data_IF_919575405400
#
_entry.id   IF_919575405400
#
_cell.length_a   1.000
_cell.length_b   1.000
_cell.length_c   1.000
_cell.angle_alpha   90.00
_cell.angle_beta   90.00
_cell.angle_gamma   90.00
#
_symmetry.space_group_name_H-M   'P 1'
#
loop_
_entity.id
_entity.type
_entity.pdbx_description
1 polymer ?
#
# COMPACT_ATOMS: atom_id res chain seq x y z
N UNK A 1 26.56 -12.19 1.28
CA UNK A 1 25.35 -12.94 2.43
C UNK A 1 25.48 -12.20 3.65
N UNK A 2 24.78 -10.84 4.06
CA UNK A 2 24.39 -10.94 5.53
C UNK A 2 23.78 -11.94 6.42
N UNK A 3 24.39 -12.31 7.28
CA UNK A 3 23.53 -13.45 7.78
C UNK A 3 22.24 -13.01 8.25
N UNK A 4 21.30 -14.06 8.49
CA UNK A 4 20.05 -13.82 8.42
C UNK A 4 20.08 -13.92 10.12
N UNK A 5 20.21 -12.78 11.15
CA UNK A 5 19.73 -12.83 12.26
C UNK A 5 18.29 -13.53 12.74
N UNK A 6 18.33 -14.86 13.47
CA UNK A 6 17.02 -15.17 13.99
C UNK A 6 15.98 -13.96 13.96
N UNK A 7 14.84 -14.79 13.51
CA UNK A 7 13.61 -13.46 13.64
C UNK A 7 13.09 -12.81 15.37
N UNK A 8 13.41 -13.95 16.25
CA UNK A 8 13.24 -13.25 17.73
C UNK A 8 14.09 -12.54 18.31
N UNK A 9 15.60 -12.71 17.30
CA UNK A 9 16.28 -11.49 18.23
C UNK A 9 15.99 -10.01 17.17
N UNK A 10 15.42 -9.98 16.17
CA UNK A 10 15.27 -8.88 15.70
C UNK A 10 14.27 -7.87 16.49
N UNK A 11 13.10 -8.99 16.82
CA UNK A 11 11.98 -8.20 18.05
C UNK A 11 12.37 -7.68 19.25
N UNK A 12 13.90 -8.45 19.56
CA UNK A 12 14.08 -8.03 20.64
C UNK A 12 15.32 -6.66 20.66
N UNK A 13 15.69 -6.24 19.42
CA UNK A 13 16.36 -5.46 19.02
C UNK A 13 15.30 -4.03 18.44
N UNK A 14 14.14 -4.49 18.89
CA UNK A 14 13.00 -3.48 18.05
C UNK A 14 13.32 -2.79 16.91
N UNK A 15 13.84 -4.21 16.15
CA UNK A 15 13.61 -4.25 14.34
C UNK A 15 12.65 -4.59 13.70
N UNK A 16 11.54 -3.93 12.96
CA UNK A 16 10.50 -4.40 12.61
C UNK A 16 10.89 -5.43 10.67
N UNK A 17 11.93 -5.06 10.77
CA UNK A 17 12.61 -5.31 9.41
C UNK A 17 12.44 -4.41 8.58
N UNK A 18 13.52 -3.76 7.93
CA UNK A 18 13.42 -3.05 6.75
C UNK A 18 14.34 -2.21 6.56
N UNK A 19 14.95 -1.76 5.06
CA UNK A 19 16.39 -0.94 5.36
C UNK A 19 16.28 -0.07 5.95
N UNK A 20 17.13 0.54 6.57
CA UNK A 20 17.37 1.83 7.71
C UNK A 20 17.13 1.22 9.13
N UNK A 21 16.57 0.19 9.40
CA UNK A 21 16.85 -0.12 10.59
C UNK A 21 17.82 -0.69 11.33
N UNK A 22 18.67 -0.26 12.17
CA UNK A 22 19.87 0.04 12.67
C UNK A 22 19.13 -1.32 14.11
N UNK A 23 19.51 -2.96 14.12
CA UNK A 23 19.29 -3.68 14.97
C UNK A 23 19.90 -3.05 16.30
N UNK A 24 21.07 -2.67 16.24
CA UNK A 24 21.84 -2.34 17.80
C UNK A 24 21.13 -1.28 18.56
N UNK A 25 20.50 0.11 17.80
CA UNK A 25 19.53 0.74 18.00
C UNK A 25 18.80 0.34 19.19
N UNK A 26 18.22 -0.15 19.48
CA UNK A 26 16.44 -0.66 20.05
C UNK A 26 17.23 -1.96 20.91
N UNK A 27 18.18 -2.59 20.84
CA UNK A 27 19.01 -3.20 21.47
C UNK A 27 19.39 -2.35 22.75
N UNK A 28 20.25 -1.48 22.47
CA UNK A 28 20.63 -0.22 23.74
C UNK A 28 19.70 0.62 24.55
N UNK A 29 18.61 0.55 23.43
CA UNK A 29 17.14 1.48 24.36
C UNK A 29 16.67 0.18 25.05
N UNK A 30 16.54 -0.89 24.62
CA UNK A 30 15.98 -2.06 25.71
C UNK A 30 17.08 -2.11 27.07
N UNK A 31 18.13 -2.40 26.82
CA UNK A 31 19.16 -2.55 27.83
C UNK A 31 19.56 -1.11 29.15
N UNK A 32 19.37 -0.01 28.10
CA UNK A 32 19.12 1.23 29.09
C UNK A 32 17.91 1.06 30.06
N UNK A 33 16.96 0.63 29.72
CA UNK A 33 15.45 0.99 30.10
C UNK A 33 15.30 -0.39 31.61
N UNK A 34 15.97 -1.18 31.32
CA UNK A 34 15.95 -2.32 32.32
C UNK A 34 17.36 -2.05 32.92
N UNK A 35 18.22 -1.24 32.74
CA UNK A 35 19.05 -0.92 33.72
C UNK A 35 18.49 0.44 34.79
N UNK A 36 17.70 1.06 33.99
CA UNK A 36 16.64 1.97 34.58
C UNK A 36 15.64 1.71 35.29
N UNK A 37 15.30 0.58 35.21
CA UNK A 37 14.41 -0.22 36.29
C UNK A 37 14.97 -0.86 37.32
N UNK A 38 16.32 -1.44 37.32
CA UNK A 38 16.97 -1.93 38.78
C UNK A 38 17.67 -0.84 39.42
N UNK A 39 17.87 -0.07 38.59
CA UNK A 39 18.59 1.40 39.76
C UNK A 39 17.72 2.18 40.34
N UNK A 40 16.84 2.37 39.50
CA UNK A 40 15.70 3.36 40.72
C UNK A 40 14.26 2.95 39.73
N UNK A 41 13.88 2.14 40.81
CA UNK A 41 12.09 1.19 40.67
C UNK A 41 11.29 2.33 41.18
N UNK A 42 10.50 3.25 40.66
CA UNK A 42 9.20 3.86 40.91
C UNK A 42 8.03 4.01 40.19
N UNK A 43 6.95 3.62 40.88
CA UNK A 43 5.49 3.91 40.91
C UNK A 43 5.10 4.41 39.61
N UNK A 44 6.30 5.42 39.42
CA UNK A 44 5.80 6.31 38.60
C UNK A 44 5.93 5.86 36.91
N UNK A 45 7.08 4.67 36.88
CA UNK A 45 7.31 4.26 35.98
C UNK A 45 5.89 3.17 35.10
N UNK A 46 4.77 3.29 36.23
CA UNK A 46 3.88 1.64 35.75
C UNK A 46 3.17 1.63 34.31
N UNK A 47 2.85 3.17 34.13
CA UNK A 47 2.47 3.70 32.60
C UNK A 47 2.94 3.25 31.88
N UNK A 48 4.72 3.87 31.94
CA UNK A 48 5.33 3.12 30.42
C UNK A 48 5.73 1.94 30.30
N UNK A 49 5.94 1.46 31.39
CA UNK A 49 5.85 -0.65 30.98
C UNK A 49 4.17 -1.00 30.90
N UNK A 50 3.67 -0.32 31.11
CA UNK A 50 1.99 -0.54 30.57
C UNK A 50 1.83 -0.73 29.44
N UNK A 51 3.04 0.51 28.65
CA UNK A 51 2.89 0.72 26.90
C UNK A 51 3.67 0.35 26.32
N UNK A 52 5.16 -0.53 27.30
CA UNK A 52 5.55 -1.48 26.83
C UNK A 52 5.07 -3.42 26.51
N UNK A 53 4.37 -3.26 27.77
CA UNK A 53 3.48 -4.34 27.76
C UNK A 53 1.98 -4.39 26.33
N UNK A 54 1.33 -3.50 26.37
CA UNK A 54 0.32 -3.44 25.44
C UNK A 54 1.21 -3.55 23.96
N UNK A 55 2.25 -2.36 23.51
CA UNK A 55 3.45 -2.77 22.60
C UNK A 55 3.35 -4.28 22.38
N UNK A 56 3.94 -4.85 22.99
CA UNK A 56 4.65 -6.28 23.03
C UNK A 56 2.99 -7.38 22.49
N UNK A 57 2.28 -7.10 23.20
CA UNK A 57 0.56 -7.95 23.12
C UNK A 57 0.72 -7.53 21.31
N UNK A 58 0.83 -6.36 21.30
CA UNK A 58 -0.19 -5.99 19.73
C UNK A 58 1.34 -6.64 18.85
N UNK A 59 2.46 -6.73 19.27
CA UNK A 59 3.22 -7.64 18.04
C UNK A 59 2.93 -9.23 18.38
N UNK A 60 2.52 -9.39 19.55
CA UNK A 60 2.48 -11.03 19.37
C UNK A 60 0.98 -11.33 18.39
N UNK A 61 -0.11 -10.56 18.95
CA UNK A 61 -1.11 -10.54 18.03
C UNK A 61 -1.19 -10.30 16.28
N UNK A 62 -0.43 -9.45 15.75
CA UNK A 62 0.30 -9.14 14.67
C UNK A 62 0.92 -10.12 14.27
N UNK A 63 1.74 -11.39 14.63
CA UNK A 63 2.40 -12.34 14.27
C UNK A 63 1.53 -13.46 14.31
N UNK A 64 0.87 -13.61 15.79
CA UNK A 64 0.24 -14.91 15.73
C UNK A 64 -1.90 -15.00 15.07
N UNK A 65 -2.20 -13.66 14.61
CA UNK A 65 -3.64 -13.87 13.99
C UNK A 65 -3.31 -12.99 12.69
N UNK A 66 -2.88 -14.41 11.82
CA UNK A 66 -3.29 -13.75 10.57
C UNK A 66 -4.69 -12.85 10.04
N UNK A 67 -4.34 -11.24 9.54
CA UNK A 67 -5.69 -11.14 9.39
C UNK A 67 -5.83 -10.84 7.99
N UNK A 68 -7.28 -11.34 7.55
CA UNK A 68 -8.01 -11.20 6.30
C UNK A 68 -7.74 -9.36 6.16
N UNK A 69 -7.11 -9.19 4.94
CA UNK A 69 -7.29 -7.82 4.06
C UNK A 69 -8.58 -7.45 4.29
N UNK A 70 -9.18 -6.19 4.48
CA UNK A 70 -10.48 -5.80 4.06
C UNK A 70 -10.92 -5.83 2.48
N UNK A 71 -9.95 -5.55 1.98
CA UNK A 71 -10.28 -5.85 0.01
C UNK A 71 -10.12 -7.05 -0.35
N UNK A 72 -9.66 -8.23 0.80
CA UNK A 72 -10.09 -10.26 0.16
C UNK A 72 -8.90 -9.99 0.31
N UNK A 73 -8.65 -11.25 -0.14
CA UNK A 73 -6.80 -12.03 -0.66
C UNK A 73 -7.03 -12.83 0.78
N UNK A 74 -5.27 -13.46 0.36
CA UNK A 74 -5.11 -14.52 1.86
C UNK A 74 -4.87 -13.82 3.39
N UNK A 75 -4.49 -14.75 4.07
CA UNK A 75 -4.33 -13.87 5.33
C UNK A 75 -2.76 -13.63 5.40
N UNK A 76 -2.42 -12.35 5.99
CA UNK A 76 -1.28 -11.63 5.93
C UNK A 76 -1.08 -11.29 7.50
N UNK A 77 0.45 -11.78 7.82
CA UNK A 77 0.67 -10.88 9.34
C UNK A 77 0.40 -9.68 9.22
N UNK A 78 -0.26 -8.87 10.29
CA UNK A 78 0.22 -7.15 10.33
C UNK A 78 1.76 -6.97 10.61
N UNK A 79 1.34 -5.94 9.83
CA UNK A 79 3.01 -4.79 9.96
C UNK A 79 3.16 -4.67 11.85
N UNK A 80 4.31 -4.77 12.59
CA UNK A 80 4.73 -4.98 13.57
C UNK A 80 5.41 -2.98 14.04
N UNK A 81 5.44 -2.62 13.19
CA UNK A 81 6.18 -1.43 13.09
C UNK A 81 5.73 -0.05 13.86
N UNK A 82 4.33 -0.25 13.76
CA UNK A 82 3.68 0.50 14.98
C UNK A 82 3.54 0.25 16.14
N UNK A 83 3.45 -0.91 16.29
CA UNK A 83 3.56 -1.64 18.05
C UNK A 83 4.84 -1.60 18.60
N UNK A 84 6.07 -1.91 17.62
CA UNK A 84 7.35 -1.77 17.98
C UNK A 84 7.68 -0.22 18.31
N UNK A 85 7.11 0.89 17.55
CA UNK A 85 7.10 2.62 18.32
C UNK A 85 6.89 2.79 19.15
N UNK A 86 5.29 2.03 19.58
CA UNK A 86 4.56 2.22 20.57
C UNK A 86 5.17 1.68 21.85
N UNK A 87 6.06 0.58 22.00
CA UNK A 87 6.92 0.06 23.19
C UNK A 87 8.20 0.64 23.05
N UNK A 88 8.57 1.74 21.85
CA UNK A 88 9.99 2.05 21.97
C UNK A 88 9.69 3.47 22.93
N UNK A 89 7.73 4.02 22.79
CA UNK A 89 8.31 5.47 23.18
C UNK A 89 8.05 5.48 24.88
N UNK A 90 7.50 3.58 25.21
CA UNK A 90 7.35 3.44 26.58
C UNK A 90 8.65 3.04 27.33
N UNK A 91 9.84 2.91 26.47
CA UNK A 91 10.83 2.49 26.90
C UNK A 91 11.88 3.71 27.11
N UNK A 92 11.70 4.99 26.46
CA UNK A 92 11.82 5.83 26.21
C UNK A 92 11.51 6.50 27.21
N UNK A 93 10.29 6.59 27.84
CA UNK A 93 9.95 7.47 29.27
C UNK A 93 9.93 6.70 30.34
N UNK A 94 10.59 5.06 30.56
CA UNK A 94 11.23 4.57 31.39
C UNK A 94 12.53 5.34 31.89
N UNK A 95 13.18 5.47 30.80
CA UNK A 95 14.62 5.97 30.56
C UNK A 95 14.74 7.21 31.26
N UNK A 96 13.75 8.29 30.92
CA UNK A 96 13.66 9.88 30.56
C UNK A 96 13.15 9.96 32.95
N UNK A 97 12.03 8.79 33.24
CA UNK A 97 12.04 8.96 34.33
C UNK A 97 13.24 8.66 35.33
N UNK A 98 13.47 7.89 35.55
CA UNK A 98 14.80 7.40 36.25
C UNK A 98 16.08 8.50 35.94
N UNK A 99 16.30 9.15 35.17
CA UNK A 99 17.24 9.89 34.97
C UNK A 99 16.63 11.46 35.99
N UNK A 100 15.42 11.83 36.23
CA UNK A 100 14.58 12.43 36.89
C UNK A 100 14.42 12.20 38.40
N UNK A 101 14.60 10.97 38.87
CA UNK A 101 13.97 10.05 40.57
C UNK A 101 16.08 10.37 41.11
N UNK A 102 16.44 10.64 40.18
CA UNK A 102 18.16 10.51 40.53
C UNK A 102 18.83 10.78 42.17
N UNK A 103 17.86 11.05 42.93
CA UNK A 103 18.08 11.37 44.16
C UNK A 103 18.95 9.59 45.33
N UNK A 104 18.27 8.61 44.77
CA UNK A 104 19.74 7.63 45.60
C UNK A 104 20.84 7.77 44.76
N UNK A 105 21.12 7.90 43.77
CA UNK A 105 22.79 8.11 43.06
C UNK A 105 23.34 8.93 44.00
N UNK A 106 22.79 10.50 44.16
CA UNK A 106 23.29 11.45 44.72
C UNK A 106 23.93 11.03 46.11
N UNK A 107 23.41 10.03 46.91
CA UNK A 107 23.75 10.15 47.79
C UNK A 107 25.29 9.30 48.19
N UNK A 108 25.49 8.18 46.66
CA UNK A 108 26.37 7.78 46.84
C UNK A 108 27.41 8.09 45.93
N UNK A 109 27.67 8.41 45.15
CA UNK A 109 28.80 9.01 44.22
C UNK A 109 29.12 10.77 44.70
N UNK A 110 28.63 11.52 45.33
CA UNK A 110 28.95 12.63 45.78
C UNK A 110 28.27 13.72 44.01
N UNK A 111 28.45 15.01 45.06
CA UNK A 111 27.06 15.79 44.11
C UNK A 111 27.68 16.39 43.22
N UNK A 112 28.83 16.59 42.66
CA UNK A 112 29.46 16.67 41.27
C UNK A 112 29.30 16.00 40.67
N UNK A 113 29.37 14.21 40.73
CA UNK A 113 29.41 12.91 39.69
C UNK A 113 27.70 13.27 39.62
N UNK A 114 27.05 13.29 40.42
CA UNK A 114 25.60 13.42 40.13
C UNK A 114 25.39 14.59 39.14
N UNK A 115 25.40 15.13 39.09
CA UNK A 115 25.36 16.46 38.16
C UNK A 115 25.62 16.16 37.18
N UNK A 116 27.10 15.66 36.54
CA UNK A 116 27.95 15.22 35.16
C UNK A 116 26.46 14.05 35.18
N UNK A 117 26.38 12.74 35.48
CA UNK A 117 25.49 11.80 35.28
C UNK A 117 24.17 11.79 35.20
N UNK A 118 23.67 12.95 35.63
CA UNK A 118 22.09 13.66 35.38
C UNK A 118 22.25 13.99 33.92
N UNK A 119 23.50 14.59 33.12
CA UNK A 119 23.29 14.93 32.20
C UNK A 119 22.92 13.95 30.78
N UNK A 120 24.30 12.42 31.49
CA UNK A 120 24.50 12.08 30.68
C UNK A 120 23.10 10.87 29.78
N UNK A 121 21.80 10.49 30.28
CA UNK A 121 20.80 10.13 29.69
C UNK A 121 20.03 10.68 28.81
N UNK A 122 20.38 12.82 28.69
CA UNK A 122 19.92 13.25 27.74
C UNK A 122 20.81 13.62 26.84
N UNK A 123 22.47 13.32 26.84
CA UNK A 123 23.22 13.12 25.96
C UNK A 123 22.69 11.46 24.87
N UNK A 124 22.99 10.83 25.96
CA UNK A 124 22.65 9.28 25.48
C UNK A 124 21.31 9.41 24.50
N UNK A 125 19.92 9.59 24.82
CA UNK A 125 19.36 10.30 23.84
C UNK A 125 19.11 11.37 23.02
N UNK A 126 19.98 12.47 22.83
CA UNK A 126 20.50 12.93 22.15
C UNK A 126 21.29 12.19 20.90
N UNK A 127 22.10 11.49 20.89
CA UNK A 127 23.38 11.01 20.51
C UNK A 127 22.39 9.60 19.84
N UNK A 128 21.53 9.40 20.54
CA UNK A 128 20.51 7.88 20.11
C UNK A 128 19.95 8.64 18.81
N UNK A 129 18.76 9.69 19.01
CA UNK A 129 18.19 10.36 18.17
C UNK A 129 18.94 11.08 16.98
N UNK A 130 19.85 10.97 17.19
CA UNK A 130 20.90 12.03 15.89
C UNK A 130 21.27 10.46 14.99
N UNK A 131 21.39 9.25 16.17
CA UNK A 131 22.05 8.04 15.01
C UNK A 131 20.76 7.95 14.35
N UNK A 132 19.35 7.82 15.10
CA UNK A 132 18.38 7.46 14.40
C UNK A 132 18.23 8.01 13.28
N UNK A 133 18.40 9.58 13.03
CA UNK A 133 18.15 10.48 11.98
C UNK A 133 19.20 9.91 11.25
N UNK A 134 20.47 10.02 11.18
CA UNK A 134 21.16 9.36 10.54
C UNK A 134 21.43 8.34 9.42
N UNK A 135 21.06 7.10 10.51
CA UNK A 135 20.68 6.21 9.62
C UNK A 135 19.13 6.16 9.05
N UNK A 136 17.88 6.53 10.00
CA UNK A 136 16.88 6.87 9.13
C UNK A 136 17.19 7.41 7.54
N UNK A 137 18.09 8.42 7.47
CA UNK A 137 18.02 8.88 6.29
C UNK A 137 18.27 7.72 5.37
N UNK A 138 18.70 6.68 5.62
CA UNK A 138 18.56 5.65 4.92
C UNK A 138 17.72 4.67 4.38
N UNK A 139 16.35 5.00 5.13
CA UNK A 139 15.29 4.12 5.04
C UNK A 139 14.72 4.12 3.89
N UNK A 140 13.35 3.51 3.50
CA UNK A 140 12.43 3.08 2.65
C UNK A 140 11.68 4.64 2.25
N UNK A 141 11.56 5.53 3.43
CA UNK A 141 11.21 6.64 3.54
C UNK A 141 11.60 8.00 3.19
N UNK A 142 12.40 8.03 1.85
CA UNK A 142 13.19 9.69 1.45
C UNK A 142 12.21 10.30 0.87
N UNK A 143 12.96 11.79 0.55
CA UNK A 143 12.09 12.82 0.21
C UNK A 143 12.31 12.76 -1.87
N UNK A 144 13.55 11.57 -1.85
CA UNK A 144 13.76 11.39 -3.57
C UNK A 144 13.01 10.16 -4.14
N UNK A 145 13.56 9.69 -5.01
CA UNK A 145 12.78 8.36 -5.93
C UNK A 145 12.88 7.57 -4.85
N UNK A 146 11.71 6.87 -4.86
CA UNK A 146 11.45 5.40 -3.49
C UNK A 146 12.83 4.42 -3.79
N UNK A 147 13.85 4.29 -3.00
CA UNK A 147 14.91 2.89 -3.17
C UNK A 147 14.20 1.59 -3.71
N UNK A 148 14.79 1.44 -4.52
CA UNK A 148 13.97 -0.31 -5.45
C UNK A 148 12.66 0.01 -6.24
N UNK A 149 12.30 1.36 -6.30
CA UNK A 149 11.33 0.89 -7.07
C UNK A 149 11.21 2.02 -8.12
N UNK A 150 10.92 0.99 -9.23
CA UNK A 150 11.13 2.30 -10.74
C UNK A 150 10.34 3.34 -10.92
N UNK A 151 10.91 4.49 -10.66
CA UNK A 151 9.95 5.78 -11.28
C UNK A 151 10.40 5.96 -12.79
N UNK A 152 8.86 6.21 -13.28
CA UNK A 152 9.16 6.77 -14.71
C UNK A 152 9.29 8.25 -14.32
N UNK A 153 9.41 8.52 -16.01
CA UNK A 153 9.75 10.34 -16.31
C UNK A 153 8.55 10.93 -15.85
N UNK A 154 9.30 12.01 -15.69
CA UNK A 154 8.07 13.58 -14.81
C UNK A 154 7.09 13.50 -16.38
N UNK A 155 7.43 13.62 -17.16
CA UNK A 155 5.81 13.36 -18.17
C UNK A 155 5.01 12.25 -18.42
N UNK A 156 5.79 11.17 -18.17
CA UNK A 156 4.60 10.02 -18.40
C UNK A 156 3.87 10.28 -16.83
N UNK A 157 4.68 10.49 -15.45
CA UNK A 157 4.18 10.46 -14.43
C UNK A 157 2.73 11.67 -14.20
N UNK A 158 2.96 12.57 -15.15
CA UNK A 158 2.04 13.93 -15.41
C UNK A 158 1.03 13.17 -16.32
N UNK A 159 1.41 12.55 -16.97
CA UNK A 159 0.31 12.08 -17.69
C UNK A 159 -0.73 10.89 -16.94
N UNK A 160 -0.17 9.82 -16.39
CA UNK A 160 -0.73 8.97 -15.47
C UNK A 160 -2.00 9.72 -14.91
N UNK A 161 -1.18 10.89 -14.06
CA UNK A 161 -2.11 11.35 -12.99
C UNK A 161 -3.52 12.14 -13.47
N UNK A 162 -3.30 13.16 -14.62
CA UNK A 162 -4.37 13.58 -15.48
C UNK A 162 -5.40 12.49 -15.89
N UNK A 163 -4.75 11.10 -16.44
CA UNK A 163 -5.81 10.54 -17.57
C UNK A 163 -6.37 9.56 -16.25
N UNK A 164 -6.07 9.59 -14.81
CA UNK A 164 -6.63 8.29 -13.72
C UNK A 164 -6.52 6.97 -14.61
N UNK A 165 -5.11 7.17 -15.22
CA UNK A 165 -4.84 5.19 -16.06
C UNK A 165 -3.92 4.55 -14.96
N UNK A 166 -3.30 3.09 -15.07
CA UNK A 166 -2.85 2.83 -14.21
C UNK A 166 -0.97 2.34 -15.03
N UNK A 167 -0.55 2.02 -14.01
CA UNK A 167 0.57 1.41 -14.85
C UNK A 167 0.90 -0.15 -14.06
N UNK A 168 1.55 -0.93 -15.03
CA UNK A 168 1.95 -2.45 -14.53
C UNK A 168 3.63 -2.33 -14.45
N UNK A 169 3.83 -2.50 -13.23
CA UNK A 169 5.38 -2.89 -12.94
C UNK A 169 5.79 -4.93 -13.04
N UNK A 170 6.33 -5.22 -13.82
CA UNK A 170 6.67 -5.99 -13.92
C UNK A 170 7.79 -6.53 -13.04
N UNK A 171 7.86 -6.88 -11.92
CA UNK A 171 9.25 -7.15 -10.87
C UNK A 171 10.18 -8.35 -11.68
N UNK A 172 11.56 -7.84 -11.57
CA UNK A 172 12.44 -9.01 -11.86
C UNK A 172 11.91 -10.32 -10.74
N UNK A 173 12.56 -11.10 -11.04
CA UNK A 173 12.62 -12.39 -10.29
C UNK A 173 12.89 -12.35 -8.97
N UNK A 174 12.10 -12.12 -8.23
CA UNK A 174 11.67 -12.34 -6.75
C UNK A 174 11.36 -10.94 -6.46
N UNK A 175 10.80 -10.05 -7.11
CA UNK A 175 10.49 -8.71 -6.92
C UNK A 175 9.22 -8.59 -7.24
N UNK A 176 7.89 -8.03 -6.46
CA UNK A 176 6.24 -8.29 -6.96
C UNK A 176 6.01 -7.96 -8.23
N UNK A 177 4.82 -8.28 -8.70
CA UNK A 177 4.10 -7.46 -9.45
C UNK A 177 3.50 -6.55 -8.82
N UNK A 178 3.32 -5.52 -9.29
CA UNK A 178 2.73 -3.77 -8.82
C UNK A 178 1.87 -3.11 -9.90
N UNK A 179 0.70 -3.01 -9.84
CA UNK A 179 -0.85 -2.24 -10.46
C UNK A 179 -1.19 -1.07 -9.79
N UNK A 180 -0.56 -0.21 -10.01
CA UNK A 180 -1.00 1.12 -9.53
C UNK A 180 -1.66 2.15 -10.82
N UNK A 181 -3.02 2.93 -9.68
CA UNK A 181 -3.57 3.82 -10.61
C UNK A 181 -3.66 5.16 -10.26
N UNK A 182 -3.15 5.89 -11.15
CA UNK A 182 -2.76 7.64 -11.12
C UNK A 182 -1.06 7.75 -10.81
N UNK A 183 -0.81 6.57 -10.36
CA UNK A 183 0.73 6.95 -9.87
C UNK A 183 1.93 5.85 -9.81
N UNK A 184 2.91 6.15 -9.52
CA UNK A 184 3.91 5.03 -9.53
C UNK A 184 3.52 4.28 -7.99
N UNK A 185 3.75 3.33 -8.02
CA UNK A 185 4.41 2.59 -6.59
C UNK A 185 4.69 3.14 -5.48
N UNK A 186 4.49 3.14 -3.85
CA UNK A 186 5.40 3.73 -2.96
C UNK A 186 5.16 2.15 -1.96
N UNK A 187 6.13 3.20 -0.97
CA UNK A 187 6.12 2.17 0.15
C UNK A 187 5.09 2.01 0.70
N UNK A 188 4.95 0.81 0.99
CA UNK A 188 3.26 0.20 2.15
C UNK A 188 2.93 0.02 0.90
N UNK A 189 2.60 0.13 -0.25
CA UNK A 189 1.61 -0.52 -1.83
C UNK A 189 1.74 -2.02 -1.79
N UNK A 190 3.15 -2.82 -1.58
CA UNK A 190 3.31 -4.06 -1.73
C UNK A 190 2.12 -4.90 -0.09
N UNK A 191 2.02 -3.73 0.74
CA UNK A 191 1.69 -4.60 2.19
C UNK A 191 0.09 -4.38 2.07
N UNK A 192 -0.30 -3.69 0.73
CA UNK A 192 -1.74 -3.58 0.11
C UNK A 192 -1.67 -5.68 -0.76
N UNK A 193 -2.82 -6.24 -0.05
CA UNK A 193 -3.25 -7.76 -0.46
C UNK A 193 -4.22 -7.54 -1.75
N UNK A 194 -3.70 -8.17 -2.86
CA UNK A 194 -4.86 -8.20 -3.80
C UNK A 194 -5.59 -9.31 -3.56
N UNK A 195 -7.08 -9.56 -4.29
CA UNK A 195 -7.95 -10.52 -4.12
C UNK A 195 -6.90 -11.42 -5.13
N UNK A 196 -7.01 -12.88 -4.27
CA UNK A 196 -6.39 -14.21 -5.36
C UNK A 196 -6.50 -14.23 -6.64
N UNK A 197 -7.61 -14.16 -7.52
CA UNK A 197 -7.92 -14.44 -8.27
C UNK A 197 -7.38 -12.90 -9.22
N UNK A 198 -7.12 -11.71 -8.73
CA UNK A 198 -6.23 -10.33 -9.63
C UNK A 198 -4.62 -11.21 -9.50
N UNK A 199 -4.22 -11.46 -8.30
CA UNK A 199 -2.52 -11.71 -8.33
C UNK A 199 -2.41 -12.99 -9.22
N UNK A 200 -3.24 -14.31 -9.41
CA UNK A 200 -3.08 -15.38 -10.25
C UNK A 200 -3.21 -14.84 -11.68
N UNK A 201 -3.77 -13.96 -11.88
CA UNK A 201 -4.12 -12.92 -13.11
C UNK A 201 -2.58 -12.02 -13.43
N UNK A 202 -2.08 -11.35 -12.30
CA UNK A 202 -1.47 -10.89 -13.26
C UNK A 202 -0.33 -11.33 -13.17
N UNK A 203 0.10 -12.49 -12.56
CA UNK A 203 1.05 -13.59 -12.38
C UNK A 203 1.39 -14.21 -13.75
N UNK A 204 -0.04 -14.35 -14.41
CA UNK A 204 -0.16 -14.93 -15.90
C UNK A 204 -0.10 -13.88 -17.53
N UNK A 205 -0.42 -12.71 -16.77
CA UNK A 205 -0.15 -11.38 -17.60
C UNK A 205 1.71 -11.11 -17.76
N UNK A 206 2.29 -11.50 -16.34
CA UNK A 206 3.43 -11.07 -15.98
C UNK A 206 4.27 -11.66 -17.07
N UNK A 207 3.64 -13.37 -16.92
CA UNK A 207 4.53 -14.25 -17.72
C UNK A 207 4.69 -14.41 -18.94
N UNK A 208 3.17 -13.91 -19.81
CA UNK A 208 3.29 -13.53 -21.23
C UNK A 208 4.42 -12.96 -21.22
N UNK A 209 4.05 -11.85 -20.97
CA UNK A 209 4.78 -10.42 -21.38
C UNK A 209 6.42 -10.50 -20.98
N UNK A 210 6.84 -11.54 -19.97
CA UNK A 210 8.43 -11.96 -19.96
C UNK A 210 8.79 -13.09 -21.13
N UNK A 211 7.72 -13.67 -21.40
CA UNK A 211 8.12 -14.88 -22.31
C UNK A 211 8.35 -14.01 -23.82
N UNK A 212 7.40 -12.86 -24.03
CA UNK A 212 7.31 -12.29 -25.56
C UNK A 212 7.01 -13.43 -26.79
N UNK A 213 5.66 -14.02 -26.57
CA UNK A 213 5.99 -14.82 -27.32
C UNK A 213 4.38 -14.13 -28.33
N UNK A 214 4.50 -14.06 -29.49
CA UNK A 214 3.10 -13.63 -30.29
C UNK A 214 1.95 -14.45 -29.71
N UNK A 215 0.50 -13.54 -29.93
CA UNK A 215 -0.05 -13.90 -29.66
C UNK A 215 -0.41 -13.69 -27.98
N UNK A 216 0.34 -14.36 -27.20
CA UNK A 216 0.01 -14.37 -25.46
C UNK A 216 0.16 -12.86 -25.22
N UNK A 217 1.43 -12.59 -25.45
CA UNK A 217 1.87 -10.61 -25.08
C UNK A 217 0.62 -10.25 -25.86
N UNK A 218 0.33 -10.42 -26.76
CA UNK A 218 -0.75 -9.38 -27.73
C UNK A 218 -2.29 -9.14 -26.62
N UNK A 219 -2.47 -10.91 -26.30
CA UNK A 219 -3.91 -11.04 -24.92
C UNK A 219 -3.20 -10.48 -24.18
N UNK A 220 -2.48 -10.47 -23.71
CA UNK A 220 -2.02 -9.51 -22.36
C UNK A 220 -2.08 -8.49 -22.37
N UNK A 221 -1.67 -8.08 -23.54
CA UNK A 221 -1.40 -6.38 -23.57
C UNK A 221 -2.92 -6.02 -23.78
N UNK A 222 -4.17 -6.96 -24.59
CA UNK A 222 -5.16 -6.18 -24.68
C UNK A 222 -6.21 -6.30 -22.94
N UNK A 223 -5.77 -7.26 -22.23
CA UNK A 223 -5.92 -7.36 -20.67
C UNK A 223 -6.03 -6.14 -19.90
N UNK A 224 -4.46 -6.32 -20.20
CA UNK A 224 -4.06 -4.89 -19.19
C UNK A 224 -4.37 -3.55 -19.87
N UNK A 225 -4.80 -3.33 -21.34
CA UNK A 225 -5.65 -2.23 -21.47
C UNK A 225 -7.06 -2.14 -21.18
N UNK A 226 -7.60 -3.36 -21.41
CA UNK A 226 -9.31 -3.24 -21.07
C UNK A 226 -9.29 -3.05 -19.29
N UNK A 227 -8.30 -3.41 -18.16
CA UNK A 227 -8.13 -2.45 -17.02
C UNK A 227 -7.56 -0.97 -17.27
N UNK A 228 -7.41 -0.77 -17.97
CA UNK A 228 -6.98 1.03 -18.22
C UNK A 228 -5.06 1.05 -17.47
N UNK A 229 -4.85 0.18 -17.78
CA UNK A 229 -3.20 0.00 -17.62
C UNK A 229 -3.20 0.78 -18.71
N UNK A 230 -2.11 1.67 -19.12
CA UNK A 230 -1.11 3.07 -20.12
C UNK A 230 -0.37 2.94 -19.89
N UNK A 231 0.55 2.32 -19.15
CA UNK A 231 2.07 1.71 -19.45
C UNK A 231 2.33 0.59 -18.19
N UNK A 232 3.18 -0.30 -19.11
CA UNK A 232 3.84 -1.17 -18.56
C UNK A 232 5.36 -1.13 -18.29
N UNK A 233 5.72 -1.25 -17.00
CA UNK A 233 7.33 -1.43 -16.86
C UNK A 233 7.89 -2.83 -16.85
N UNK A 234 9.24 -3.46 -17.51
CA UNK A 234 9.13 -4.61 -18.00
C UNK A 234 11.05 -4.43 -17.17
N UNK A 235 11.24 -5.57 -16.45
CA UNK A 235 12.87 -5.42 -15.52
C UNK A 235 13.41 -5.69 -16.69
N UNK A 236 13.77 -5.88 -17.20
CA UNK A 236 15.39 -5.97 -18.67
C UNK A 236 15.00 -5.13 -20.15
N UNK A 237 15.53 -4.46 -20.63
CA UNK A 237 15.56 -4.29 -21.85
C UNK A 237 15.69 -5.10 -23.19
N UNK A 238 16.12 -6.69 -22.80
CA UNK A 238 15.54 -7.44 -24.20
C UNK A 238 14.33 -7.72 -23.85
N UNK A 239 13.89 -7.93 -22.90
CA UNK A 239 12.13 -8.54 -22.40
C UNK A 239 11.67 -7.06 -23.19
N UNK A 240 12.18 -5.67 -22.85
CA UNK A 240 11.59 -4.44 -23.53
C UNK A 240 11.07 -5.03 -25.10
N UNK A 241 12.26 -5.54 -25.80
CA UNK A 241 12.36 -4.94 -27.42
C UNK A 241 11.61 -6.05 -27.80
N UNK A 242 11.42 -7.60 -27.06
CA UNK A 242 10.32 -8.56 -27.30
C UNK A 242 9.07 -8.55 -27.07
N UNK A 243 8.64 -7.80 -26.37
CA UNK A 243 7.44 -7.77 -25.34
C UNK A 243 6.85 -6.60 -26.64
N UNK A 244 7.48 -5.62 -27.08
CA UNK A 244 7.37 -4.67 -27.44
C UNK A 244 6.92 -4.94 -29.21
N UNK A 245 7.74 -6.33 -29.63
CA UNK A 245 7.81 -6.69 -31.07
C UNK A 245 6.43 -7.60 -31.05
N UNK A 246 6.83 -8.63 -29.96
CA UNK A 246 5.42 -9.19 -29.95
C UNK A 246 3.83 -8.43 -29.43
N UNK A 247 3.75 -7.98 -29.03
CA UNK A 247 2.63 -6.70 -28.36
C UNK A 247 1.68 -6.06 -29.99
N UNK A 248 2.77 -5.75 -30.98
CA UNK A 248 2.88 -5.55 -32.15
C UNK A 248 1.94 -4.09 -32.22
N UNK A 249 0.77 -4.20 -33.03
CA UNK A 249 0.26 -1.96 -32.51
C UNK A 249 -0.33 -2.27 -31.21
N UNK A 250 -0.47 -2.93 -30.62
CA UNK A 250 -1.00 -2.69 -28.99
C UNK A 250 -0.41 -1.96 -28.62
N UNK A 251 1.44 -1.74 -28.76
CA UNK A 251 2.40 -0.97 -27.83
C UNK A 251 2.98 -0.35 -28.70
N UNK A 252 3.89 0.79 -27.29
CA UNK A 252 4.51 1.76 -28.29
C UNK A 252 5.58 1.72 -27.21
N UNK A 253 6.92 1.95 -27.98
CA UNK A 253 7.68 2.20 -27.17
C UNK A 253 7.98 3.97 -25.94
N UNK A 254 7.71 3.97 -25.28
CA UNK A 254 7.82 5.00 -24.16
C UNK A 254 9.30 5.59 -23.42
N UNK A 255 9.82 6.67 -23.05
CA UNK A 255 10.79 6.75 -22.03
C UNK A 255 11.17 6.22 -20.93
N UNK A 256 12.09 5.42 -20.96
CA UNK A 256 12.49 4.37 -19.79
C UNK A 256 11.99 5.11 -18.11
N UNK A 257 12.22 4.18 -17.53
CA UNK A 257 12.75 4.53 -16.26
C UNK A 257 13.84 5.25 -15.68
N UNK A 258 13.68 5.71 -14.82
CA UNK A 258 15.20 6.59 -13.56
C UNK A 258 16.01 5.51 -13.42
N UNK A 259 15.59 4.52 -13.45
CA UNK A 259 16.62 2.90 -12.94
C UNK A 259 16.66 2.66 -14.71
N UNK A 260 16.56 2.68 -15.57
CA UNK A 260 17.18 2.38 -16.97
C UNK A 260 15.84 1.13 -17.25
N UNK A 261 14.62 0.69 -16.80
CA UNK A 261 13.98 -0.37 -16.94
C UNK A 261 13.04 0.11 -18.13
N UNK A 262 12.87 -0.76 -19.17
CA UNK A 262 12.42 -0.30 -20.66
C UNK A 262 10.81 -0.26 -19.82
N UNK A 263 9.90 1.09 -20.57
CA UNK A 263 8.58 1.27 -20.36
C UNK A 263 7.91 1.03 -21.91
N UNK A 264 6.49 -0.22 -21.97
CA UNK A 264 5.66 -0.01 -23.06
C UNK A 264 4.63 1.15 -22.66
N UNK A 265 4.20 1.63 -23.89
CA UNK A 265 2.66 2.71 -23.97
C UNK A 265 1.81 1.70 -24.18
N UNK A 266 0.64 1.97 -23.79
CA UNK A 266 -0.56 0.70 -24.03
C UNK A 266 -0.89 1.56 -24.91
N UNK A 267 -1.71 1.01 -26.06
CA UNK A 267 -2.31 1.66 -27.57
C UNK A 267 -4.15 1.74 -26.59
N UNK A 268 -4.91 2.78 -26.55
CA UNK A 268 -5.83 3.37 -26.30
C UNK A 268 -6.30 2.59 -24.81
N UNK A 269 -6.09 2.65 -23.52
CA UNK A 269 -6.24 2.42 -21.97
C UNK A 269 -7.69 2.63 -22.25
N UNK A 270 -8.62 2.14 -21.48
CA UNK A 270 -10.00 2.29 -20.80
C UNK A 270 -9.41 2.66 -19.52
N UNK A 271 -9.29 4.20 -19.67
CA UNK A 271 -9.41 4.78 -18.23
C UNK A 271 -9.95 4.54 -17.22
N UNK A 272 -11.72 4.49 -18.00
CA UNK A 272 -12.80 4.60 -16.97
C UNK A 272 -13.87 3.27 -17.38
N UNK A 273 -14.07 3.45 -18.02
CA UNK A 273 -15.63 2.82 -18.69
C UNK A 273 -15.71 3.06 -20.06
N UNK A 274 -15.93 1.47 -20.64
CA UNK A 274 -16.20 1.35 -21.96
C UNK A 274 -17.72 0.76 -22.08
N UNK A 275 -18.36 1.01 -23.07
CA UNK A 275 -19.72 0.64 -23.69
C UNK A 275 -19.58 0.01 -25.19
N UNK A 276 -20.01 -1.25 -25.27
CA UNK A 276 -19.60 -2.56 -26.09
C UNK A 276 -20.59 -2.52 -26.87
N UNK A 277 -21.06 -3.02 -28.14
CA UNK A 277 -21.77 -3.41 -28.44
C UNK A 277 -22.33 -4.73 -28.62
N UNK A 278 -23.65 -5.82 -28.87
CA UNK A 278 -23.94 -6.73 -28.73
C UNK A 278 -22.96 -7.99 -29.03
N UNK A 279 -22.24 -7.89 -29.87
CA UNK A 279 -21.09 -8.79 -30.53
C UNK A 279 -20.33 -8.94 -29.44
N UNK A 280 -19.43 -7.65 -29.05
CA UNK A 280 -18.20 -7.66 -27.97
C UNK A 280 -18.73 -8.13 -26.28
N UNK A 281 -20.03 -7.78 -26.41
CA UNK A 281 -21.08 -7.88 -25.22
C UNK A 281 -20.77 -9.70 -24.99
N UNK A 282 -21.29 -9.64 -25.75
CA UNK A 282 -21.13 -11.45 -26.14
C UNK A 282 -20.04 -12.22 -25.58
N UNK A 283 -19.03 -12.00 -26.26
CA UNK A 283 -17.62 -12.30 -25.90
C UNK A 283 -17.05 -12.02 -24.47
N UNK A 284 -17.49 -10.94 -23.89
CA UNK A 284 -17.29 -10.11 -22.41
C UNK A 284 -17.91 -10.78 -21.52
N UNK A 285 -19.33 -11.18 -21.60
CA UNK A 285 -19.66 -11.98 -21.07
C UNK A 285 -19.82 -13.68 -20.71
N UNK A 286 -19.33 -14.16 -22.06
CA UNK A 286 -18.37 -15.71 -21.68
C UNK A 286 -17.02 -15.77 -21.55
N UNK A 287 -16.15 -14.38 -20.74
CA UNK A 287 -15.13 -14.46 -20.11
C UNK A 287 -14.11 -14.56 -20.82
N UNK A 288 -14.03 -14.51 -22.67
CA UNK A 288 -13.58 -14.22 -23.19
C UNK A 288 -12.39 -13.55 -23.38
N UNK A 289 -11.12 -13.47 -23.95
CA UNK A 289 -10.38 -12.73 -23.56
C UNK A 289 -10.90 -11.10 -24.79
N UNK A 290 -9.99 -10.25 -23.96
CA UNK A 290 -10.65 -8.64 -24.69
C UNK A 290 -10.14 -8.81 -26.57
N UNK A 291 -10.58 -8.61 -26.92
CA UNK A 291 -9.96 -8.00 -28.78
C UNK A 291 -8.84 -7.88 -29.12
N UNK A 292 -7.64 -8.43 -29.67
CA UNK A 292 -5.96 -8.00 -29.75
C UNK A 292 -6.45 -7.16 -31.24
N UNK A 293 -7.14 -6.92 -31.97
CA UNK A 293 -7.49 -6.03 -33.21
C UNK A 293 -7.65 -4.82 -33.22
N UNK A 294 -6.95 -3.86 -33.45
CA UNK A 294 -6.87 -2.69 -33.06
C UNK A 294 -7.82 -1.75 -33.40
N UNK A 295 -8.65 -1.24 -33.08
CA UNK A 295 -10.23 -0.21 -33.09
C UNK A 295 -11.12 -0.99 -33.25
N UNK A 296 -10.83 -2.57 -32.86
CA UNK A 296 -12.30 -3.32 -32.30
C UNK A 296 -11.98 -2.78 -31.18
N UNK A 297 -12.94 -1.96 -30.50
CA UNK A 297 -13.35 -1.60 -28.86
C UNK A 297 -14.50 -0.59 -28.49
N UNK A 298 -15.40 -0.58 -27.84
CA UNK A 298 -16.01 -0.27 -27.32
C UNK A 298 -15.76 1.22 -27.05
N UNK A 299 -17.09 1.89 -27.36
CA UNK A 299 -16.80 3.98 -26.81
C UNK A 299 -16.76 4.01 -25.43
N UNK A 300 -15.32 4.78 -24.87
CA UNK A 300 -14.83 5.36 -23.94
C UNK A 300 -15.71 6.08 -23.35
N UNK A 301 -15.93 5.51 -21.93
CA UNK A 301 -16.89 6.16 -21.08
C UNK A 301 -15.98 7.42 -19.85
N UNK A 302 -16.47 8.53 -19.95
CA UNK A 302 -15.67 9.89 -19.59
C UNK A 302 -15.77 9.87 -17.89
N UNK A 303 -16.04 8.40 -17.09
CA UNK A 303 -16.15 7.98 -15.93
C UNK A 303 -15.36 7.59 -15.43
N UNK A 304 -15.06 7.66 -14.31
CA UNK A 304 -14.18 6.48 -13.46
C UNK A 304 -14.43 5.64 -12.18
N UNK A 305 -13.94 4.93 -11.55
CA UNK A 305 -14.17 4.13 -10.78
C UNK A 305 -13.49 4.61 -9.53
N UNK A 306 -14.26 4.68 -7.92
CA UNK A 306 -15.17 3.70 -7.52
C UNK A 306 -16.57 3.91 -7.98
N UNK A 307 -17.09 5.34 -8.14
CA UNK A 307 -18.30 6.35 -8.16
C UNK A 307 -17.86 6.34 -9.84
N UNK A 308 -19.19 5.78 -10.83
CA UNK A 308 -19.15 6.13 -12.13
C UNK A 308 -20.47 6.55 -12.25
N UNK A 309 -20.59 7.52 -13.42
CA UNK A 309 -22.12 8.08 -14.26
C UNK A 309 -22.11 8.09 -14.92
N UNK A 310 -22.56 7.43 -15.71
CA UNK A 310 -22.36 7.73 -17.39
C UNK A 310 -23.76 7.92 -18.23
N UNK A 311 -24.40 8.80 -18.95
CA UNK A 311 -25.41 8.62 -19.61
C UNK A 311 -25.13 8.12 -20.80
N UNK A 312 -26.18 7.25 -21.19
CA UNK A 312 -25.58 5.97 -22.22
C UNK A 312 -26.50 6.84 -23.70
N UNK A 313 -26.19 6.82 -24.32
CA UNK A 313 -27.04 7.19 -25.81
C UNK A 313 -28.23 5.93 -25.94
N UNK A 314 -29.17 6.31 -26.67
CA UNK A 314 -29.99 5.14 -27.42
C UNK A 314 -28.84 4.57 -28.55
N UNK A 315 -29.48 3.15 -28.18
CA UNK A 315 -28.53 2.54 -29.63
C UNK A 315 -28.88 0.85 -29.45
N UNK A 316 -28.49 0.26 -29.89
CA UNK A 316 -28.80 -1.42 -30.06
C UNK A 316 -28.86 -2.29 -28.69
N UNK A 317 -29.80 -3.06 -28.17
CA UNK A 317 -30.22 -3.86 -27.49
C UNK A 317 -29.04 -5.03 -26.90
N UNK A 318 -28.73 -5.58 -25.68
CA UNK A 318 -28.18 -6.17 -25.09
C UNK A 318 -26.43 -5.65 -24.93
N UNK A 319 -26.31 -4.33 -25.06
CA UNK A 319 -24.60 -3.28 -24.95
C UNK A 319 -24.43 -3.84 -23.31
N UNK A 320 -23.28 -3.55 -23.32
CA UNK A 320 -22.88 -4.20 -22.02
C UNK A 320 -21.41 -2.61 -21.48
N UNK A 321 -21.82 -2.01 -20.39
CA UNK A 321 -20.95 -1.30 -20.19
C UNK A 321 -19.70 -1.76 -19.34
N UNK A 322 -18.78 -2.05 -19.36
CA UNK A 322 -17.71 -2.68 -18.59
C UNK A 322 -16.53 -1.48 -17.94
N UNK A 323 -16.34 -1.61 -17.09
CA UNK A 323 -15.71 -0.76 -15.98
C UNK A 323 -14.42 -1.57 -15.69
N UNK A 324 -13.27 -0.50 -16.07
CA UNK A 324 -11.88 -0.87 -15.92
C UNK A 324 -11.58 -0.92 -14.27
N UNK A 325 -12.49 -1.80 -13.81
CA UNK A 325 -12.37 -2.71 -11.75
C UNK A 325 -12.02 -4.12 -12.09
N UNK A 326 -11.97 -4.70 -11.46
CA UNK A 326 -12.17 -6.09 -11.02
C UNK A 326 -13.65 -6.39 -10.09
N UNK A 327 -14.27 -7.12 -10.69
CA UNK A 327 -14.83 -7.60 -9.67
C UNK A 327 -14.95 -7.90 -8.77
N UNK A 328 -15.52 -7.63 -7.95
CA UNK A 328 -15.33 -7.33 -6.09
C UNK A 328 -16.22 -7.53 -5.32
N UNK A 329 -16.79 -7.76 -3.76
CA UNK A 329 -17.71 -7.58 -3.20
C UNK A 329 -17.49 -6.14 -2.90
N UNK A 330 -19.19 -5.60 -3.07
CA UNK A 330 -19.57 -4.13 -2.41
C UNK A 330 -19.76 -3.61 -3.71
N UNK A 331 -19.97 -3.51 -4.96
CA UNK A 331 -20.10 -2.96 -6.01
C UNK A 331 -21.80 -3.41 -6.26
N UNK A 332 -22.13 -2.23 -6.95
CA UNK A 332 -23.60 -2.02 -6.82
C UNK A 332 -24.48 -1.20 -8.33
N UNK A 333 -24.80 -1.23 -9.01
CA UNK A 333 -25.57 -0.63 -10.37
C UNK A 333 -26.85 -0.10 -10.23
N UNK A 334 -27.07 0.55 -10.87
CA UNK A 334 -28.39 1.19 -11.03
C UNK A 334 -28.24 1.95 -12.51
N UNK A 335 -29.76 1.65 -13.24
CA UNK A 335 -30.12 1.85 -14.19
C UNK A 335 -31.29 3.00 -14.12
N UNK A 336 -31.43 4.15 -14.64
CA UNK A 336 -32.36 5.50 -14.31
C UNK A 336 -32.45 5.01 -12.77
N UNK A 337 -31.85 4.94 -11.73
CA UNK A 337 -31.95 5.18 -10.30
C UNK A 337 -32.42 3.93 -10.38
N UNK A 338 -33.16 2.52 -10.62
CA UNK A 338 -33.10 1.20 -10.62
C UNK A 338 -32.14 0.37 -10.25
N UNK A 339 -32.18 -0.59 -9.25
CA UNK A 339 -30.77 -1.30 -9.20
C UNK A 339 -31.08 -2.23 -9.93
N UNK A 340 -29.65 -2.75 -10.88
CA UNK A 340 -29.67 -3.77 -11.85
C UNK A 340 -28.47 -5.14 -11.26
N UNK A 341 -27.84 -6.00 -11.71
CA UNK A 341 -27.36 -6.87 -11.53
C UNK A 341 -25.73 -6.77 -11.80
N UNK A 342 -24.93 -6.63 -10.98
CA UNK A 342 -23.46 -6.55 -11.23
C UNK A 342 -23.29 -7.57 -12.10
N UNK A 343 -22.77 -7.72 -13.71
CA UNK A 343 -22.29 -9.01 -13.89
C UNK A 343 -20.85 -8.98 -13.82
N UNK A 344 -20.45 -10.18 -14.57
CA UNK A 344 -18.60 -9.91 -14.70
C UNK A 344 -18.49 -10.31 -16.42
N UNK A 345 -17.59 -9.00 -17.00
CA UNK A 345 -17.47 -8.72 -18.32
C UNK A 345 -15.59 -9.42 -18.27
N UNK A 346 -15.22 -9.31 -19.51
CA UNK A 346 -13.73 -10.01 -19.77
C UNK A 346 -13.70 -11.11 -18.55
N UNK A 347 -14.04 -11.85 -18.10
CA UNK A 347 -13.96 -12.79 -16.50
C UNK A 347 -13.39 -12.84 -15.38
N UNK A 348 -13.33 -11.08 -15.62
CA UNK A 348 -12.57 -10.50 -14.04
C UNK A 348 -12.86 -9.36 -13.92
N UNK A 349 -13.80 -8.41 -15.12
CA UNK A 349 -14.15 -6.92 -14.80
C UNK A 349 -15.93 -6.72 -14.47
N UNK A 350 -15.88 -5.54 -13.50
CA UNK A 350 -17.41 -5.00 -13.72
C UNK A 350 -17.48 -4.78 -14.78
N UNK A 351 -18.87 -5.50 -14.88
CA UNK A 351 -20.47 -5.11 -16.13
C UNK A 351 -21.42 -4.69 -15.59
N UNK A 352 -22.05 -3.73 -16.73
CA UNK A 352 -23.57 -3.39 -16.40
C UNK A 352 -23.97 -3.82 -17.66
N UNK A 353 -25.25 -5.07 -17.47
CA UNK A 353 -25.92 -4.95 -19.00
C UNK A 353 -27.08 -3.43 -19.59
N UNK A 354 -26.60 -2.53 -20.48
CA UNK A 354 -27.42 -1.93 -20.37
C UNK A 354 -28.31 -2.25 -21.90
N UNK A 355 -29.48 -1.30 -22.17
CA UNK A 355 -31.26 -1.72 -22.84
C UNK A 355 -30.36 0.02 -24.07
N UNK A 356 -31.76 -0.53 -25.10
CA UNK A 356 -31.70 -0.12 -26.10
C UNK A 356 -31.74 1.59 -26.01
N UNK A 357 -32.69 2.09 -25.00
CA UNK A 357 -32.87 3.23 -24.80
C UNK A 357 -31.77 4.09 -23.79
N UNK A 358 -32.31 5.32 -24.19
CA UNK A 358 -31.03 6.18 -23.41
C UNK A 358 -31.17 5.78 -22.17
N UNK A 359 -29.89 6.16 -21.41
CA UNK A 359 -29.96 5.70 -20.02
C UNK A 359 -28.69 6.27 -19.16
N UNK A 360 -28.95 6.48 -17.68
CA UNK A 360 -28.23 7.20 -16.70
C UNK A 360 -27.86 5.40 -16.05
N UNK A 361 -26.82 5.27 -16.07
CA UNK A 361 -26.25 4.11 -15.56
C UNK A 361 -25.15 4.56 -14.43
N UNK A 362 -25.60 4.36 -13.20
CA UNK A 362 -24.61 4.99 -12.17
C UNK A 362 -23.78 3.25 -11.49
N UNK A 363 -22.73 3.05 -11.23
CA UNK A 363 -21.97 1.83 -10.64
C UNK A 363 -21.12 2.67 -9.22
N UNK A 364 -21.25 2.32 -8.35
CA UNK A 364 -20.99 2.44 -7.14
C UNK A 364 -20.12 1.03 -6.64
N UNK A 365 -18.98 1.46 -5.70
CA UNK A 365 -18.42 0.56 -4.50
C UNK A 365 -18.88 1.00 -3.35
N UNK A 366 -19.41 -0.03 -2.43
CA UNK A 366 -19.67 0.59 -1.14
C UNK A 366 -18.54 0.80 -0.48
N UNK A 367 -18.04 1.86 0.33
CA UNK A 367 -17.22 2.24 1.28
C UNK A 367 -17.22 2.09 2.54
N UNK A 368 -18.65 1.64 3.19
CA UNK A 368 -19.12 1.44 4.04
C UNK A 368 -18.51 0.87 5.85
N UNK A 369 -17.74 -0.04 4.93
CA UNK A 369 -16.96 -0.82 6.41
C UNK A 369 -15.38 0.35 6.61
N UNK A 370 -14.96 0.82 5.28
CA UNK A 370 -13.95 1.23 5.66
C UNK A 370 -14.15 3.23 6.60
N UNK A 371 -15.54 3.43 6.12
CA UNK A 371 -15.98 4.43 6.69
C UNK A 371 -16.54 4.55 8.49
N UNK A 372 -16.86 3.39 8.37
CA UNK A 372 -17.10 2.70 9.84
C UNK A 372 -15.74 2.61 10.59
N UNK A 373 -14.51 2.04 9.85
CA UNK A 373 -13.55 2.44 10.87
C UNK A 373 -12.44 3.17 10.83
N UNK A 374 -12.82 4.17 9.73
CA UNK A 374 -12.37 5.83 10.21
C UNK A 374 -12.56 6.45 10.91
N UNK A 375 -14.23 6.41 11.51
CA UNK A 375 -15.14 7.10 12.32
C UNK A 375 -14.54 6.35 13.48
N UNK A 376 -14.39 5.41 13.81
CA UNK A 376 -13.92 4.29 15.43
C UNK A 376 -12.15 4.96 15.35
N UNK A 377 -11.29 4.95 14.25
CA UNK A 377 -10.56 5.31 14.44
C UNK A 377 -10.25 7.08 14.83
N UNK A 378 -11.04 8.38 14.49
CA UNK A 378 -11.65 9.29 14.75
C UNK A 378 -11.33 9.43 16.02
N UNK A 379 -12.13 8.22 16.72
CA UNK A 379 -13.26 8.59 18.16
C UNK A 379 -12.05 7.74 19.02
N UNK A 380 -11.06 7.26 18.42
CA UNK A 380 -10.38 6.74 19.11
C UNK A 380 -9.48 7.83 19.66
N UNK A 381 -9.12 8.51 18.32
CA UNK A 381 -7.70 9.94 18.20
C UNK A 381 -8.70 10.72 19.48
N UNK A 382 -9.86 11.31 19.48
CA UNK A 382 -10.40 12.19 19.66
C UNK A 382 -10.18 11.72 21.43
N UNK A 383 -10.09 9.95 22.21
CA UNK A 383 -10.67 9.43 23.34
C UNK A 383 -9.37 9.86 23.96
N UNK A 384 -8.17 9.60 22.69
CA UNK A 384 -6.79 9.79 23.61
C UNK A 384 -6.42 11.33 23.62
N UNK A 385 -6.92 12.33 22.71
CA UNK A 385 -6.54 13.76 23.15
C UNK A 385 -7.52 14.06 24.00
N UNK A 386 -8.98 13.55 24.48
CA UNK A 386 -9.53 14.18 25.78
C UNK A 386 -8.77 13.89 27.16
N UNK A 387 -8.64 12.42 26.94
CA UNK A 387 -7.68 11.65 28.25
C UNK A 387 -6.30 12.49 28.58
N UNK A 388 -5.51 12.60 27.12
CA UNK A 388 -4.28 13.61 27.66
C UNK A 388 -4.08 15.07 27.81
N UNK A 389 -5.31 15.45 27.91
CA UNK A 389 -5.78 16.91 28.23
C UNK A 389 -5.85 16.97 29.79
N UNK A 390 -4.24 17.63 30.24
CA UNK A 390 -4.25 17.61 31.97
C UNK A 390 -5.21 18.11 32.66
N UNK A 391 -5.91 17.26 33.62
CA UNK A 391 -7.33 17.69 34.48
C UNK A 391 -6.45 19.22 34.65
N UNK A 392 -7.30 20.49 34.65
CA UNK A 392 -7.08 21.91 35.82
C UNK A 392 -7.65 21.01 37.61
N UNK A 393 -6.54 20.48 37.87
CA UNK A 393 -7.11 20.50 39.27
C UNK A 393 -7.34 22.16 39.69
N UNK A 394 -8.23 22.25 40.52
CA UNK A 394 -8.85 23.31 40.85
C UNK A 394 -8.12 23.09 42.10
N UNK A 395 -6.75 23.83 42.35
CA UNK A 395 -6.44 24.41 44.13
C UNK A 395 -7.74 24.87 44.49
N UNK A 396 -8.38 24.19 45.02
CA UNK A 396 -9.32 24.17 46.40
C UNK A 396 -8.23 24.37 47.62
N UNK A 397 -7.85 25.71 47.75
CA UNK A 397 -7.38 26.40 48.82
C UNK A 397 -8.29 25.85 50.17
#
# INVERSE_FOLDING_TARGET
>A
MPEQVPGWLRLLALDPGGAGAAPWVGAVVLAAAVLALAVAPSRAMLPAAGMVALGAIAVALLIRLPMRPLAGGDPRSGFTGGALLFAGCGLLWMVLLAARTGEPTRQWLGDQWAKKLSAMPWVGLAALSAAAVVVGTSGPLTSGPPAGLPVLAPSLAAELDRSDTSVLVIGAPGEPIRLTRSRTARFGDDDIAPLRATGARLERVAAALRAGQPGETSAAMADVAATGVQFVVLPTAAQGVRALAAAGSLARPAPRTADGRPVLRVVRPVSGAELLGPALAEQARSGAAPPIAPGVSGVLAPAQPPRLAVRVAPGADARLLVVAANDEPGWQASVDGRPVPVVRGWGHQVAVPVRGNSAEVRVVRSDVARTALLLIEGALLLLVAGTALPSRRRLNR
#
